data_IF_552119194931
#
_entry.id   IF_552119194931
#
_cell.length_a   1.000
_cell.length_b   1.000
_cell.length_c   1.000
_cell.angle_alpha   90.00
_cell.angle_beta   90.00
_cell.angle_gamma   90.00
#
_symmetry.space_group_name_H-M   'P 1'
#
loop_
_entity.id
_entity.type
_entity.pdbx_description
1 polymer ?
#
# COMPACT_ATOMS: atom_id res chain seq x y z
N UNK A 1 -12.64 -10.16 -13.73
CA UNK A 1 -11.59 -8.81 -13.36
C UNK A 1 -10.39 -9.69 -13.28
N UNK A 2 -9.01 -8.81 -14.72
CA UNK A 2 -8.08 -9.70 -13.86
C UNK A 2 -7.62 -9.45 -12.88
N UNK A 3 -6.55 -10.31 -12.29
CA UNK A 3 -5.66 -10.13 -10.89
C UNK A 3 -4.46 -10.41 -10.80
N UNK A 4 -3.90 -11.03 -11.76
CA UNK A 4 -2.59 -11.47 -12.42
C UNK A 4 -1.45 -9.68 -12.17
N UNK A 5 -0.34 -9.99 -11.63
CA UNK A 5 0.94 -8.74 -11.40
C UNK A 5 1.66 -8.97 -12.57
N UNK A 6 1.82 -7.82 -13.43
CA UNK A 6 2.30 -7.55 -14.74
C UNK A 6 3.71 -8.07 -14.47
N UNK A 7 4.34 -8.52 -15.58
CA UNK A 7 5.88 -8.55 -15.66
C UNK A 7 6.46 -7.69 -15.06
N UNK A 8 7.46 -7.78 -13.91
CA UNK A 8 8.39 -6.53 -13.71
C UNK A 8 8.97 -5.94 -14.55
N UNK A 9 8.77 -4.77 -14.84
CA UNK A 9 9.23 -3.61 -15.94
C UNK A 9 10.59 -2.78 -14.95
N UNK A 10 11.45 -3.77 -14.12
CA UNK A 10 12.42 -2.85 -14.18
C UNK A 10 13.45 -2.18 -14.88
N UNK A 11 13.76 -1.43 -15.48
CA UNK A 11 14.32 -0.23 -16.32
C UNK A 11 14.23 0.73 -16.14
N UNK A 12 13.79 1.80 -15.61
CA UNK A 12 14.20 3.17 -15.19
C UNK A 12 14.51 3.53 -14.12
N UNK A 13 15.86 4.12 -14.02
CA UNK A 13 16.47 5.23 -13.48
C UNK A 13 15.56 6.36 -12.62
N UNK A 14 14.02 6.64 -12.51
CA UNK A 14 13.41 7.54 -13.02
C UNK A 14 12.28 6.79 -12.27
N UNK A 15 11.80 5.64 -11.42
CA UNK A 15 10.56 5.06 -11.43
C UNK A 15 9.60 5.90 -10.09
N UNK A 16 8.72 5.78 -11.13
CA UNK A 16 6.93 6.05 -10.63
C UNK A 16 6.50 5.59 -10.30
N UNK A 17 7.26 3.78 -9.67
CA UNK A 17 6.49 3.04 -8.65
C UNK A 17 5.35 3.36 -7.58
N UNK A 18 4.04 2.90 -8.29
CA UNK A 18 2.99 3.29 -7.21
C UNK A 18 2.28 1.89 -6.10
N UNK A 19 2.59 0.74 -7.05
CA UNK A 19 2.30 -0.40 -6.82
C UNK A 19 3.28 -1.40 -6.27
N UNK A 20 3.06 -2.04 -5.48
CA UNK A 20 4.00 -3.21 -4.28
C UNK A 20 3.40 -4.60 -4.44
N UNK A 21 3.98 -5.97 -5.10
CA UNK A 21 3.29 -7.18 -5.53
C UNK A 21 4.38 -7.53 -4.30
N UNK A 22 3.98 -8.47 -3.60
CA UNK A 22 4.83 -9.41 -2.69
C UNK A 22 4.53 -11.03 -2.29
N UNK A 23 4.74 -11.82 -2.67
CA UNK A 23 4.57 -13.15 -1.56
C UNK A 23 4.87 -13.13 -0.29
N UNK A 24 4.03 -13.54 0.47
CA UNK A 24 4.55 -13.84 2.03
C UNK A 24 4.28 -14.83 2.59
N UNK A 25 5.27 -15.31 3.40
CA UNK A 25 5.21 -16.30 4.16
C UNK A 25 3.74 -16.69 5.42
N UNK A 26 3.28 -15.83 5.29
CA UNK A 26 1.97 -16.13 6.57
C UNK A 26 0.46 -16.08 5.36
N UNK A 27 -0.43 -15.87 6.31
CA UNK A 27 -1.91 -16.03 6.47
C UNK A 27 -2.20 -14.47 5.46
N UNK A 28 -3.50 -14.33 4.76
CA UNK A 28 -3.60 -12.99 4.42
C UNK A 28 -4.15 -12.04 5.42
N UNK A 29 -4.60 -12.29 6.53
CA UNK A 29 -4.97 -11.45 7.07
C UNK A 29 -3.74 -10.55 7.80
N UNK A 30 -2.67 -11.71 8.27
CA UNK A 30 -1.57 -10.92 8.52
C UNK A 30 -0.99 -10.21 7.88
N UNK A 31 -0.86 -10.62 6.69
CA UNK A 31 -0.44 -9.96 5.52
C UNK A 31 -0.47 -8.79 5.24
N UNK A 32 -2.24 -8.40 5.51
CA UNK A 32 -2.83 -7.14 5.45
C UNK A 32 -2.51 -6.27 6.69
N UNK A 33 -3.00 -6.98 7.78
CA UNK A 33 -2.31 -6.10 9.04
C UNK A 33 -1.14 -5.73 9.50
N UNK A 34 0.54 -6.90 8.79
CA UNK A 34 1.48 -6.07 8.95
C UNK A 34 1.53 -4.77 7.76
N UNK A 35 1.40 -4.64 6.73
CA UNK A 35 1.45 -3.73 5.61
C UNK A 35 0.57 -2.29 6.24
N UNK A 36 -0.98 -2.56 6.78
CA UNK A 36 -1.70 -1.47 7.62
C UNK A 36 -0.90 -0.98 8.97
N UNK A 37 -0.23 -1.96 9.45
CA UNK A 37 0.42 -1.11 10.74
C UNK A 37 1.51 -0.50 10.42
N UNK A 38 2.76 -0.64 8.90
CA UNK A 38 3.73 0.14 8.93
C UNK A 38 3.48 1.48 8.72
N UNK A 39 1.40 1.59 7.63
CA UNK A 39 1.24 2.98 7.17
C UNK A 39 0.27 3.36 8.49
N UNK A 40 0.18 3.00 9.59
CA UNK A 40 -0.67 3.35 10.73
C UNK A 40 0.62 4.43 11.57
N UNK A 41 2.10 3.27 11.27
CA UNK A 41 3.18 3.90 12.27
C UNK A 41 3.04 4.99 11.66
N UNK A 42 3.60 5.66 10.17
CA UNK A 42 3.35 6.66 9.08
C UNK A 42 2.68 7.79 9.62
N UNK A 43 1.80 7.39 10.34
CA UNK A 43 0.30 8.41 10.57
C UNK A 43 -0.93 8.40 9.61
N UNK A 44 -1.06 6.69 9.01
CA UNK A 44 -2.29 6.70 8.01
C UNK A 44 -3.25 6.12 8.70
N UNK A 45 -4.68 6.32 8.59
CA UNK A 45 -5.83 6.47 9.37
C UNK A 45 -7.22 5.65 8.41
N UNK A 46 -7.90 5.07 9.11
CA UNK A 46 -8.97 4.47 8.10
C UNK A 46 -9.51 5.48 7.17
N UNK A 47 -9.36 4.48 5.76
CA UNK A 47 -10.26 5.05 4.42
C UNK A 47 -11.71 5.20 4.19
N UNK A 48 -12.06 4.60 3.04
CA UNK A 48 -13.31 4.78 2.61
C UNK A 48 -14.25 3.99 3.67
N UNK A 49 -15.07 3.67 4.41
CA UNK A 49 -15.99 3.03 4.92
C UNK A 49 -16.37 2.05 3.77
N UNK A 50 -16.67 0.62 4.80
CA UNK A 50 -17.07 -0.27 3.47
C UNK A 50 -16.06 -0.46 2.26
N UNK A 51 -15.17 -0.57 2.07
CA UNK A 51 -13.37 -0.80 1.11
C UNK A 51 -13.36 -2.50 1.72
N UNK A 52 -13.51 -2.81 3.01
CA UNK A 52 -12.84 -4.20 3.03
C UNK A 52 -14.03 -4.88 3.08
N UNK A 53 -14.94 -4.67 2.71
CA UNK A 53 -16.41 -4.96 2.09
C UNK A 53 -16.58 -5.28 0.81
N UNK A 54 -16.02 -4.15 0.38
CA UNK A 54 -15.68 -4.83 -1.72
C UNK A 54 -14.88 -5.46 -1.36
N UNK A 55 -13.81 -5.30 -1.21
CA UNK A 55 -12.57 -6.42 -0.97
C UNK A 55 -13.22 -7.37 -1.10
N UNK A 56 -13.59 -7.78 0.11
CA UNK A 56 -14.18 -9.45 0.33
C UNK A 56 -14.86 -10.05 -0.88
N UNK A 57 -15.68 -8.78 -1.11
CA UNK A 57 -16.73 -9.20 -2.41
C UNK A 57 -16.17 -9.83 -3.22
N UNK A 58 -14.32 -9.70 -3.71
CA UNK A 58 -13.62 -9.80 -4.67
C UNK A 58 -12.76 -10.81 -4.78
N UNK A 59 -12.90 -11.77 -3.05
CA UNK A 59 -12.38 -12.82 -2.33
C UNK A 59 -10.83 -12.31 -1.95
N UNK A 60 -10.28 -10.60 -1.62
CA UNK A 60 -9.48 -10.32 -0.94
C UNK A 60 -9.94 -10.41 0.32
N UNK A 61 -8.86 -10.16 1.20
CA UNK A 61 -8.51 -9.40 2.36
C UNK A 61 -8.06 -8.07 2.64
N UNK A 62 -8.38 -7.08 3.19
CA UNK A 62 -7.76 -5.50 2.62
C UNK A 62 -8.66 -4.74 2.99
N UNK A 63 -7.92 -3.15 3.35
CA UNK A 63 -8.13 -2.38 3.31
C UNK A 63 -7.80 -0.89 2.74
N UNK A 64 -8.59 0.36 2.73
CA UNK A 64 -8.09 1.29 2.26
C UNK A 64 -7.80 2.06 3.69
N UNK A 65 -6.64 3.00 3.49
CA UNK A 65 -6.12 3.74 4.36
C UNK A 65 -5.78 5.20 4.09
N UNK A 66 -5.48 6.19 4.59
CA UNK A 66 -5.62 7.46 4.29
C UNK A 66 -4.25 8.07 5.27
N UNK A 67 -3.25 8.67 4.01
CA UNK A 67 -1.93 9.00 4.32
C UNK A 67 -2.18 10.65 4.42
N UNK A 68 -1.71 11.69 4.73
CA UNK A 68 -1.45 12.80 4.63
C UNK A 68 -2.26 13.69 6.04
N UNK A 69 -2.06 14.53 7.07
CA UNK A 69 -2.64 15.28 7.51
C UNK A 69 -3.05 16.90 7.25
N UNK A 70 -4.21 16.93 7.44
CA UNK A 70 -4.45 18.67 7.98
C UNK A 70 -3.69 18.58 9.33
N UNK A 71 -2.97 19.70 9.35
CA UNK A 71 -2.21 20.50 10.29
C UNK A 71 -3.16 19.50 12.18
N UNK A 72 -2.50 18.73 12.74
CA UNK A 72 -2.40 18.89 13.82
C UNK A 72 -2.57 17.40 14.84
N UNK A 73 -1.66 16.86 15.46
CA UNK A 73 -0.87 15.37 16.33
C UNK A 73 0.03 14.51 15.39
N UNK A 74 1.23 15.32 15.75
CA UNK A 74 2.58 14.54 15.99
C UNK A 74 2.07 14.50 18.10
N UNK A 75 1.77 12.84 18.46
CA UNK A 75 1.46 12.38 19.55
C UNK A 75 2.17 11.08 19.21
N UNK A 76 3.24 10.99 19.62
CA UNK A 76 3.92 9.55 20.28
C UNK A 76 3.33 8.87 21.32
N UNK A 77 3.25 7.30 20.90
CA UNK A 77 3.48 6.82 22.35
C UNK A 77 3.09 5.46 21.35
N UNK A 78 3.71 4.37 21.89
CA UNK A 78 3.84 2.74 22.37
C UNK A 78 3.86 1.36 21.29
N UNK A 79 3.12 1.80 20.03
CA UNK A 79 3.78 0.62 19.16
C UNK A 79 4.57 0.05 18.63
N UNK A 80 5.88 0.35 19.46
CA UNK A 80 7.18 0.43 18.68
C UNK A 80 8.00 -0.61 19.65
N UNK A 81 7.88 -1.00 20.11
CA UNK A 81 8.29 -2.33 21.03
C UNK A 81 9.14 -3.40 20.23
N UNK A 82 8.37 -3.90 19.14
CA UNK A 82 8.84 -4.71 18.57
C UNK A 82 9.15 -4.70 16.84
N UNK A 83 9.26 -3.72 16.46
CA UNK A 83 9.26 -3.26 14.80
C UNK A 83 11.33 -2.35 15.22
N UNK A 84 12.03 -2.68 14.27
CA UNK A 84 13.12 -2.39 14.02
C UNK A 84 13.00 -1.05 13.55
N UNK A 85 14.21 0.07 14.43
CA UNK A 85 14.12 0.99 14.52
C UNK A 85 14.64 1.59 13.35
N UNK A 86 13.42 2.26 12.40
CA UNK A 86 13.89 2.59 10.98
C UNK A 86 12.68 4.01 10.87
N UNK A 87 13.52 5.05 11.32
CA UNK A 87 12.85 6.58 10.79
C UNK A 87 12.29 7.05 12.68
N UNK A 88 12.85 7.28 13.30
CA UNK A 88 12.68 8.26 14.15
C UNK A 88 13.53 9.95 13.95
N UNK A 89 13.01 10.84 13.87
CA UNK A 89 13.45 11.95 13.64
C UNK A 89 12.72 12.50 12.09
N UNK A 90 11.68 13.23 12.03
CA UNK A 90 10.97 13.70 10.93
C UNK A 90 11.63 15.10 10.92
N UNK A 91 12.45 15.49 11.36
CA UNK A 91 12.96 16.83 11.37
C UNK A 91 14.22 16.87 9.91
N UNK A 92 14.97 15.90 9.75
CA UNK A 92 16.03 15.56 8.43
C UNK A 92 15.06 15.48 7.23
N UNK A 93 13.81 14.85 7.18
CA UNK A 93 13.33 14.29 6.13
C UNK A 93 13.51 16.44 4.61
N UNK A 94 13.65 15.68 3.49
CA UNK A 94 13.98 16.84 2.54
C UNK A 94 12.26 17.47 2.31
N UNK A 95 12.37 18.91 2.30
CA UNK A 95 10.71 19.63 2.68
C UNK A 95 10.06 18.70 1.39
N UNK A 96 10.26 18.58 0.01
CA UNK A 96 9.69 17.46 -0.57
C UNK A 96 9.10 16.61 -0.20
N UNK A 97 9.43 15.93 1.03
CA UNK A 97 8.96 14.63 1.64
C UNK A 97 7.89 14.95 2.63
N UNK A 98 8.67 16.30 3.17
CA UNK A 98 7.50 16.63 4.44
C UNK A 98 5.94 17.51 3.75
N UNK A 99 5.84 18.03 2.28
CA UNK A 99 5.05 18.28 1.74
C UNK A 99 4.27 17.34 0.58
N UNK A 100 5.19 15.96 0.74
CA UNK A 100 4.18 14.81 -0.11
C UNK A 100 3.82 13.90 1.37
N UNK A 101 4.36 13.96 2.54
CA UNK A 101 3.23 13.67 3.04
C UNK A 101 2.47 14.15 3.81
N UNK A 102 2.09 15.58 3.50
CA UNK A 102 1.00 16.51 3.96
C UNK A 102 -0.15 16.10 2.73
N UNK A 103 0.19 15.81 1.98
CA UNK A 103 -0.85 15.63 0.57
C UNK A 103 -1.68 14.03 1.08
N UNK A 104 -3.22 14.55 0.52
CA UNK A 104 -3.82 13.34 1.14
C UNK A 104 -3.54 11.86 -0.02
N UNK A 105 -3.10 10.96 0.50
CA UNK A 105 -2.86 9.48 -0.14
C UNK A 105 -4.40 8.77 0.06
N UNK A 106 -4.60 8.03 -0.49
CA UNK A 106 -5.75 6.52 -0.77
C UNK A 106 -5.07 5.31 -1.01
N UNK A 107 -4.10 4.86 0.03
CA UNK A 107 -3.33 3.58 -0.07
C UNK A 107 -4.30 2.32 0.31
N UNK A 108 -4.31 1.48 -0.78
CA UNK A 108 -5.00 0.57 -0.87
C UNK A 108 -4.16 -0.88 -0.54
N UNK A 109 -4.72 -1.65 0.67
CA UNK A 109 -3.91 -3.17 0.79
C UNK A 109 -4.88 -3.75 0.97
N UNK A 110 -4.70 -4.86 0.34
CA UNK A 110 -4.95 -6.21 -0.26
C UNK A 110 -3.71 -7.54 -0.16
N UNK A 111 -4.93 -8.73 0.42
CA UNK A 111 -4.39 -10.10 0.31
C UNK A 111 -5.01 -11.18 0.04
N UNK A 112 -4.62 -11.76 -0.99
CA UNK A 112 -5.33 -13.20 -0.50
C UNK A 112 -4.49 -14.71 -0.56
N UNK A 113 -4.94 -16.02 -0.68
CA UNK A 113 -4.28 -16.75 0.07
C UNK A 113 -3.60 -17.09 -1.68
N UNK A 114 -2.61 -17.79 -1.69
CA UNK A 114 -1.94 -18.63 -2.85
C UNK A 114 -1.07 -19.51 -2.23
N UNK A 115 -0.01 -19.91 -3.12
CA UNK A 115 0.85 -21.20 -2.64
C UNK A 115 2.13 -21.00 -3.84
N UNK A 116 3.09 -20.83 -2.97
CA UNK A 116 4.38 -20.91 -3.52
C UNK A 116 4.96 -21.79 -2.90
N UNK A 117 5.85 -22.97 -4.02
CA UNK A 117 6.57 -23.93 -3.98
C UNK A 117 5.54 -25.12 -3.05
N UNK A 118 4.44 -25.44 -3.47
CA UNK A 118 3.53 -26.07 -2.82
C UNK A 118 2.93 -25.47 -1.22
N UNK A 119 3.32 -24.49 -0.58
CA UNK A 119 3.02 -24.23 0.52
C UNK A 119 2.27 -23.07 0.60
N UNK A 120 1.34 -22.91 1.86
CA UNK A 120 0.48 -21.61 1.65
C UNK A 120 1.17 -20.94 1.74
N UNK A 121 1.15 -19.50 1.51
CA UNK A 121 1.29 -18.21 1.55
C UNK A 121 -0.16 -17.33 1.29
N UNK A 122 0.73 -15.85 0.64
CA UNK A 122 -0.14 -14.69 0.27
C UNK A 122 0.09 -13.80 -0.42
N UNK A 123 -0.50 -13.55 -1.54
CA UNK A 123 -0.27 -12.50 -2.19
C UNK A 123 -0.68 -11.11 -1.49
N UNK A 124 0.31 -10.31 -1.87
CA UNK A 124 0.05 -8.65 -0.85
C UNK A 124 0.04 -7.87 -2.29
N UNK A 125 -0.76 -7.07 -2.07
CA UNK A 125 -0.90 -5.50 -3.07
C UNK A 125 -0.70 -4.73 -2.12
N UNK A 126 0.09 -3.24 -2.51
CA UNK A 126 0.25 -2.59 -1.43
C UNK A 126 -0.12 -1.20 -2.46
N UNK A 127 -0.78 -0.58 -2.84
CA UNK A 127 -0.62 0.40 -4.12
C UNK A 127 -1.11 2.05 -3.52
N UNK A 128 -0.81 3.06 -4.12
CA UNK A 128 -1.43 4.48 -4.66
C UNK A 128 -2.78 4.64 -4.80
N UNK A 129 -3.85 4.52 -4.18
CA UNK A 129 -5.41 4.58 -5.26
C UNK A 129 -6.07 5.62 -5.67
N UNK A 130 -4.86 6.94 -5.47
CA UNK A 130 -5.33 8.22 -6.06
C UNK A 130 -4.19 8.44 -7.16
N UNK A 131 -4.19 7.67 -7.90
CA UNK A 131 -3.67 7.68 -9.34
C UNK A 131 -3.33 8.99 -10.18
N UNK A 132 -4.20 10.32 -9.60
CA UNK A 132 -4.03 11.33 -9.88
C UNK A 132 -3.40 12.57 -9.09
N UNK A 133 -2.17 12.70 -8.63
CA UNK A 133 -2.02 13.65 -8.13
C UNK A 133 -1.66 15.03 -8.58
N UNK A 134 -1.37 16.26 -8.07
CA UNK A 134 -1.69 17.66 -8.66
C UNK A 134 0.20 17.70 -8.62
N UNK A 135 1.02 17.07 -8.11
CA UNK A 135 2.50 17.24 -8.44
C UNK A 135 3.14 15.88 -8.47
N UNK A 136 3.22 15.15 -9.76
CA UNK A 136 3.78 13.99 -9.66
C UNK A 136 5.45 13.50 -9.07
N UNK A 137 5.89 15.05 -9.15
CA UNK A 137 7.35 14.69 -9.38
C UNK A 137 7.41 14.00 -7.64
N UNK A 138 6.99 15.12 -6.73
CA UNK A 138 7.37 14.84 -5.27
C UNK A 138 6.20 13.81 -4.49
N UNK A 139 4.86 13.67 -5.34
CA UNK A 139 4.33 12.19 -4.70
C UNK A 139 4.74 11.05 -5.00
N UNK A 140 5.40 10.87 -5.92
CA UNK A 140 6.12 9.99 -6.73
C UNK A 140 7.43 9.66 -5.68
N UNK A 141 8.08 10.48 -5.44
CA UNK A 141 9.29 10.15 -4.36
C UNK A 141 8.85 9.71 -3.28
N UNK A 142 7.58 10.48 -2.55
CA UNK A 142 7.21 9.64 -0.98
C UNK A 142 7.05 8.32 -1.22
N UNK A 143 5.64 7.92 -2.43
CA UNK A 143 5.24 6.39 -2.45
C UNK A 143 6.33 5.11 -2.63
N UNK A 144 7.56 5.74 -3.68
CA UNK A 144 8.82 5.19 -3.68
C UNK A 144 9.35 5.08 -2.66
N UNK A 145 9.73 5.75 -1.86
CA UNK A 145 10.41 5.46 0.00
C UNK A 145 9.80 4.71 0.40
N UNK A 146 8.29 5.23 0.41
CA UNK A 146 7.56 4.15 2.02
C UNK A 146 7.54 2.74 1.43
N UNK A 147 6.99 2.42 -0.07
CA UNK A 147 7.00 1.11 -0.52
C UNK A 147 8.77 0.46 -0.09
N UNK A 148 9.41 1.12 0.03
CA UNK A 148 10.87 0.68 -0.11
C UNK A 148 10.92 0.25 1.57
N UNK A 149 10.63 1.11 2.00
CA UNK A 149 10.73 0.87 3.48
C UNK A 149 9.51 -0.16 4.12
N UNK A 150 8.68 -0.28 3.23
CA UNK A 150 7.96 -1.22 3.70
C UNK A 150 8.01 -2.52 3.42
N UNK A 151 8.93 -2.82 2.34
CA UNK A 151 9.50 -3.88 2.02
C UNK A 151 10.67 -4.50 2.66
N UNK A 152 11.56 -3.32 3.09
CA UNK A 152 12.55 -3.64 4.34
C UNK A 152 12.14 -4.57 5.51
N UNK A 153 11.05 -3.58 5.77
CA UNK A 153 10.40 -4.37 7.11
C UNK A 153 9.55 -5.22 6.92
N UNK A 154 9.08 -5.71 6.03
CA UNK A 154 8.97 -7.58 5.88
C UNK A 154 9.80 -8.08 5.12
N UNK A 155 10.91 -7.89 4.87
CA UNK A 155 12.25 -8.58 4.51
C UNK A 155 13.19 -8.97 6.24
N UNK A 156 13.10 -8.08 6.76
CA UNK A 156 13.03 -7.77 8.29
C UNK A 156 12.46 -8.94 9.23
N UNK A 157 11.36 -8.79 8.92
CA UNK A 157 10.08 -9.87 9.80
C UNK A 157 10.52 -11.25 9.11
N UNK A 158 11.08 -11.82 7.82
CA UNK A 158 11.59 -13.24 7.55
C UNK A 158 10.00 -13.16 6.82
N UNK A 159 9.43 -12.23 6.15
CA UNK A 159 7.89 -12.98 5.98
C UNK A 159 8.23 -12.85 4.24
N UNK A 160 9.18 -12.24 3.59
CA UNK A 160 9.31 -12.21 2.12
C UNK A 160 9.65 -13.79 1.21
N UNK A 161 8.84 -14.52 0.84
CA UNK A 161 8.75 -15.65 -0.40
C UNK A 161 9.61 -15.26 -1.76
N UNK A 162 10.12 -13.89 -1.95
CA UNK A 162 10.85 -13.81 -3.22
C UNK A 162 10.90 -11.91 -3.01
N UNK A 163 11.66 -11.34 -4.05
CA UNK A 163 11.96 -9.94 -4.00
C UNK A 163 10.72 -9.90 -4.64
N UNK A 164 10.06 -8.52 -4.13
CA UNK A 164 8.85 -7.43 -4.20
C UNK A 164 8.52 -7.16 -5.58
N UNK A 165 7.76 -7.36 -6.41
CA UNK A 165 7.72 -6.92 -7.90
C UNK A 165 7.17 -5.40 -7.50
N UNK A 166 7.31 -4.25 -8.33
CA UNK A 166 7.21 -2.95 -8.73
C UNK A 166 6.47 -2.43 -10.13
N UNK A 167 5.49 -1.78 -10.32
CA UNK A 167 5.13 -1.21 -11.74
C UNK A 167 3.95 0.05 -11.08
N UNK A 168 4.03 0.53 -12.28
CA UNK A 168 3.09 1.50 -12.30
C UNK A 168 1.64 1.16 -12.63
N UNK A 169 0.79 2.24 -12.23
CA UNK A 169 -0.69 2.02 -12.47
C UNK A 169 -1.18 1.46 -13.93
N UNK A 170 -0.51 2.16 -15.08
CA UNK A 170 -0.42 2.03 -16.39
C UNK A 170 -0.47 0.44 -16.98
N UNK A 171 0.58 -0.05 -16.20
CA UNK A 171 0.95 -1.96 -16.42
C UNK A 171 0.40 -2.29 -16.13
N UNK A 172 -1.01 -2.43 -15.38
CA UNK A 172 -2.11 -2.93 -14.97
C UNK A 172 -3.27 -2.51 -16.47
N UNK A 173 -3.83 -4.48 -16.54
CA UNK A 173 -4.85 -4.38 -17.92
C UNK A 173 -5.94 -3.46 -16.99
N UNK A 174 -7.06 -3.25 -17.93
CA UNK A 174 -8.07 -1.89 -17.99
C UNK A 174 -8.92 -2.44 -17.11
N UNK A 175 -8.78 -3.75 -17.23
CA UNK A 175 -9.99 -4.64 -16.62
C UNK A 175 -9.41 -5.12 -14.92
N UNK A 176 -8.43 -4.52 -14.83
CA UNK A 176 -7.46 -5.52 -13.46
C UNK A 176 -8.46 -4.77 -12.37
N UNK A 177 -8.63 -5.88 -11.03
CA UNK A 177 -9.02 -5.22 -10.21
C UNK A 177 -8.48 -3.72 -9.24
N UNK A 178 -7.67 -4.03 -9.94
CA UNK A 178 -6.64 -3.00 -8.87
C UNK A 178 -6.24 -1.91 -9.79
N UNK A 179 -6.93 -1.58 -11.05
CA UNK A 179 -6.91 -0.53 -12.17
C UNK A 179 -7.83 0.52 -11.02
N UNK A 180 -7.48 2.13 -11.43
CA UNK A 180 -8.11 3.19 -11.26
C UNK A 180 -9.09 3.39 -11.29
N UNK A 181 -10.08 3.00 -12.41
CA UNK A 181 -11.45 2.28 -12.84
C UNK A 181 -12.31 2.09 -11.68
N UNK A 182 -11.49 0.78 -11.67
CA UNK A 182 -12.14 -0.75 -10.51
C UNK A 182 -11.81 -0.01 -9.09
N UNK A 183 -11.16 0.57 -8.70
CA UNK A 183 -10.92 1.01 -7.24
C UNK A 183 -12.19 1.79 -7.17
N UNK A 184 -12.62 3.01 -8.41
CA UNK A 184 -12.89 3.59 -7.89
C UNK A 184 -14.69 3.66 -7.74
N UNK A 185 -15.02 2.05 -8.90
CA UNK A 185 -16.21 2.16 -8.72
C UNK A 185 -16.53 0.88 -6.95
N UNK A 186 -15.62 0.33 -7.05
CA UNK A 186 -15.71 -0.14 -5.12
C UNK A 186 -16.09 0.68 -4.29
N UNK A 187 -15.29 2.33 -4.45
CA UNK A 187 -15.02 2.96 -3.55
C UNK A 187 -17.01 3.94 -3.47
N UNK A 188 -17.64 3.94 -4.65
CA UNK A 188 -18.47 4.18 -5.37
C UNK A 188 -19.70 3.74 -4.39
N UNK A 189 -19.16 1.92 -5.26
CA UNK A 189 -20.65 0.94 -4.15
C UNK A 189 -20.37 0.95 -2.19
N UNK A 190 -19.34 1.00 -2.19
CA UNK A 190 -19.21 1.41 -0.61
C UNK A 190 -19.96 2.31 0.26
N UNK A 191 -19.47 3.81 -1.02
CA UNK A 191 -20.51 4.81 -0.23
C UNK A 191 -22.13 4.37 -0.39
N UNK A 192 -22.67 3.53 -1.51
CA UNK A 192 -23.92 3.16 -1.84
C UNK A 192 -25.02 2.32 -0.41
N UNK A 193 -23.62 1.05 -0.23
CA UNK A 193 -24.04 0.13 1.02
C UNK A 193 -23.86 1.29 2.74
N UNK A 194 -23.41 1.96 2.69
CA UNK A 194 -23.25 3.27 3.72
C UNK A 194 -24.28 3.77 4.08
N UNK A 195 -25.05 4.42 2.90
CA UNK A 195 -26.45 5.15 2.86
C UNK A 195 -27.95 4.06 2.97
#
# INVERSE_FOLDING_TARGET
MSTTPPASTSNSLLNRERYLYAQLATDPHQAVQRCADYWVSTGARDGTPGMSEQLASHGWVGTELITGSDARHFAMSSFIDNLPVIGLFPSLAPKSIKRARQERKRIIIAARPCSVGGRPASELWCFDGEVVSMDPMVSNAFMDTALHDLTNALLAQGLLLGPPKRFMGHDLPKDHLFSFRSVALMRRAAKRNNR
#
